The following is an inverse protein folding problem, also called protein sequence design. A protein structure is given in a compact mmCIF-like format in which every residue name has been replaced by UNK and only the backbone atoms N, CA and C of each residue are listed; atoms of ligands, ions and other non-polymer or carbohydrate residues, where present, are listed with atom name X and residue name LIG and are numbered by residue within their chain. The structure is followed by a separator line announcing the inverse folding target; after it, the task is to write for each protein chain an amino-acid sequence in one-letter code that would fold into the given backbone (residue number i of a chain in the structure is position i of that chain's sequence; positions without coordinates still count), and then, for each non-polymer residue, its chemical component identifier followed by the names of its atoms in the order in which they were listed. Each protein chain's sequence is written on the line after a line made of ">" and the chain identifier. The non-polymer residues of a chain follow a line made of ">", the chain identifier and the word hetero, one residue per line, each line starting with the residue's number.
data_IF_886505674151
#
_entry.id   IF_886505674151
#
_cell.length_a   1.000
_cell.length_b   1.000
_cell.length_c   1.000
_cell.angle_alpha   90.00
_cell.angle_beta   90.00
_cell.angle_gamma   90.00
#
_symmetry.space_group_name_H-M   'P 1'
#
loop_
_entity.id
_entity.type
_entity.pdbx_description
1 polymer ?
#
# COMPACT_ATOMS: atom_id res chain seq x y z
N UNK A 1 10.40 12.31 10.98
CA UNK A 1 9.85 13.42 11.31
C UNK A 1 10.92 14.35 10.95
N UNK A 2 11.62 14.84 10.98
CA UNK A 2 12.37 16.10 10.05
C UNK A 2 12.33 16.06 8.86
N UNK A 3 12.53 15.09 8.16
CA UNK A 3 12.52 14.97 6.54
C UNK A 3 11.38 15.20 6.12
N UNK A 4 9.92 15.12 6.40
CA UNK A 4 8.48 15.39 6.33
C UNK A 4 8.06 16.44 6.57
N UNK A 5 8.61 16.75 7.39
CA UNK A 5 8.51 18.04 7.73
C UNK A 5 9.37 19.52 7.19
N UNK A 6 10.22 18.89 6.51
CA UNK A 6 11.28 19.40 5.91
C UNK A 6 10.52 19.66 4.03
N UNK A 7 10.01 18.53 3.80
CA UNK A 7 9.45 18.56 2.49
C UNK A 7 7.66 19.17 3.17
N UNK A 8 6.93 18.97 3.56
CA UNK A 8 6.05 19.95 3.95
C UNK A 8 6.68 21.71 3.75
N UNK A 9 7.31 22.19 4.28
CA UNK A 9 7.63 22.68 4.31
C UNK A 9 8.21 23.68 3.11
N UNK A 10 9.27 23.14 2.55
CA UNK A 10 10.05 23.28 0.69
C UNK A 10 9.02 23.08 -0.12
N UNK A 11 7.72 22.47 -0.14
CA UNK A 11 6.41 22.14 -1.13
C UNK A 11 6.18 23.25 -1.37
N UNK A 12 6.20 24.54 -0.60
CA UNK A 12 5.58 25.62 -0.96
C UNK A 12 6.36 26.62 -1.64
N UNK A 13 7.84 26.74 -1.84
CA UNK A 13 8.57 27.47 -2.51
C UNK A 13 9.11 26.61 -3.72
N UNK A 14 9.08 25.31 -3.48
CA UNK A 14 9.77 24.37 -4.52
C UNK A 14 8.58 24.38 -5.97
N UNK A 15 6.81 24.11 -5.56
CA UNK A 15 6.71 24.02 -6.58
C UNK A 15 6.10 25.36 -7.48
N UNK A 16 6.40 26.67 -6.99
CA UNK A 16 6.59 27.98 -8.43
C UNK A 16 8.03 27.77 -8.84
N UNK A 17 9.36 27.24 -8.14
CA UNK A 17 10.29 27.11 -9.05
C UNK A 17 10.43 25.73 -10.19
N UNK A 18 9.81 24.66 -9.53
CA UNK A 18 9.41 23.14 -10.62
C UNK A 18 8.59 23.86 -11.65
N UNK A 19 7.86 24.57 -11.11
CA UNK A 19 6.70 25.10 -12.40
C UNK A 19 7.72 25.98 -13.36
N UNK A 20 8.05 27.36 -13.28
CA UNK A 20 8.68 27.65 -14.06
C UNK A 20 9.75 27.05 -15.03
N UNK A 21 11.14 25.62 -14.24
CA UNK A 21 11.56 25.55 -14.94
C UNK A 21 10.69 24.49 -15.70
N UNK A 22 10.48 23.98 -15.80
CA UNK A 22 8.89 22.73 -16.51
C UNK A 22 8.38 23.65 -18.05
N UNK A 23 7.88 25.35 -17.83
CA UNK A 23 7.78 26.05 -18.58
C UNK A 23 8.66 26.21 -19.16
N UNK A 24 10.00 26.42 -19.31
CA UNK A 24 10.91 27.04 -19.76
C UNK A 24 11.83 25.80 -20.19
N UNK A 25 11.89 24.61 -19.81
CA UNK A 25 12.58 23.48 -20.12
C UNK A 25 12.09 22.38 -20.94
N UNK A 26 11.06 22.54 -20.78
CA UNK A 26 10.18 21.07 -21.08
C UNK A 26 8.72 21.15 -21.92
N UNK A 27 7.65 19.93 -22.25
CA UNK A 27 7.16 20.05 -23.05
C UNK A 27 6.26 20.69 -21.37
N UNK A 28 4.82 21.21 -21.82
CA UNK A 28 3.47 21.65 -20.52
C UNK A 28 3.07 20.79 -19.72
N UNK A 29 3.33 19.46 -20.11
CA UNK A 29 3.00 18.61 -19.35
C UNK A 29 3.42 18.54 -17.74
N UNK A 30 3.95 19.80 -17.42
CA UNK A 30 4.43 20.08 -15.98
C UNK A 30 5.45 18.84 -14.96
N UNK A 31 6.41 17.95 -15.58
CA UNK A 31 6.89 16.92 -15.07
C UNK A 31 7.37 16.84 -13.79
N UNK A 32 8.44 17.59 -13.85
CA UNK A 32 9.08 17.88 -12.64
C UNK A 32 8.02 18.23 -11.30
N UNK A 33 7.14 19.28 -11.99
CA UNK A 33 5.91 19.97 -10.87
C UNK A 33 5.49 18.63 -9.94
N UNK A 34 4.89 17.63 -10.96
CA UNK A 34 4.07 16.51 -10.98
C UNK A 34 4.58 15.48 -9.95
N UNK A 35 5.66 15.42 -10.43
CA UNK A 35 6.87 13.95 -9.62
C UNK A 35 6.82 14.42 -8.47
N UNK A 36 7.08 15.81 -8.05
CA UNK A 36 7.18 16.32 -6.66
C UNK A 36 5.92 16.63 -5.48
N UNK A 37 4.66 16.86 -6.36
CA UNK A 37 4.05 16.96 -5.89
C UNK A 37 3.34 15.30 -5.65
N UNK A 38 3.56 14.47 -6.37
CA UNK A 38 3.66 12.84 -6.29
C UNK A 38 4.09 12.46 -4.67
N UNK A 39 5.83 12.83 -4.93
CA UNK A 39 6.39 12.57 -3.80
C UNK A 39 5.45 13.11 -2.44
N UNK A 40 5.27 14.38 -2.68
CA UNK A 40 4.82 14.79 -1.06
C UNK A 40 3.27 14.86 -0.59
N UNK A 41 2.60 14.68 -1.94
CA UNK A 41 1.32 13.40 -1.44
C UNK A 41 1.78 12.18 -0.96
N UNK A 42 2.46 11.62 -1.72
CA UNK A 42 2.82 9.79 -0.49
C UNK A 42 3.53 10.12 0.56
N UNK A 43 4.40 11.29 1.18
CA UNK A 43 4.80 11.48 2.40
C UNK A 43 3.72 11.88 3.57
N UNK A 44 2.70 12.81 2.63
CA UNK A 44 1.27 13.28 3.62
C UNK A 44 0.39 12.38 4.23
N UNK A 45 0.21 11.34 2.79
CA UNK A 45 -0.10 10.21 2.89
C UNK A 45 0.01 9.09 4.04
N UNK A 46 1.52 8.82 4.21
CA UNK A 46 2.16 8.27 5.37
C UNK A 46 1.59 9.19 6.49
N UNK A 47 2.16 10.18 6.99
CA UNK A 47 1.69 11.07 7.79
C UNK A 47 0.25 11.10 9.05
N UNK A 48 -0.24 10.77 7.44
CA UNK A 48 -2.11 10.73 7.91
C UNK A 48 -1.77 9.38 8.70
N UNK A 49 -1.17 8.39 7.52
CA UNK A 49 -1.66 6.99 8.02
C UNK A 49 -1.05 6.78 9.28
N UNK A 50 0.28 7.49 9.68
CA UNK A 50 0.67 6.91 11.03
C UNK A 50 -0.08 7.65 12.10
N UNK A 51 -0.49 8.88 12.09
CA UNK A 51 -1.12 8.85 12.73
C UNK A 51 -2.59 8.96 13.33
N UNK A 52 -3.47 8.44 12.18
CA UNK A 52 -4.74 7.57 12.01
C UNK A 52 -4.49 6.30 12.55
N UNK A 53 -3.03 5.02 12.69
CA UNK A 53 -3.08 4.28 13.48
C UNK A 53 -2.78 4.56 14.71
N UNK A 54 -2.55 5.43 15.23
CA UNK A 54 -2.29 6.02 16.63
C UNK A 54 -3.35 6.28 17.03
N UNK A 55 -4.10 7.31 16.71
CA UNK A 55 -5.64 7.31 17.05
C UNK A 55 -6.49 6.33 17.10
N UNK A 56 -6.35 5.18 16.12
CA UNK A 56 -7.18 3.75 15.92
C UNK A 56 -6.67 2.84 17.13
N UNK A 57 -5.25 3.29 17.75
CA UNK A 57 -4.26 2.44 18.82
C UNK A 57 -5.02 3.15 20.24
N UNK A 58 -5.57 4.46 20.22
CA UNK A 58 -6.04 5.21 21.36
C UNK A 58 -7.03 4.75 21.83
N UNK A 59 -8.38 4.81 20.69
CA UNK A 59 -9.50 4.52 20.49
C UNK A 59 -10.19 3.34 20.78
N UNK A 60 -9.26 2.28 21.01
CA UNK A 60 -9.95 1.14 20.99
C UNK A 60 -8.56 0.55 21.79
N UNK A 61 -9.53 0.55 23.21
CA UNK A 61 -8.75 -0.25 24.49
C UNK A 61 -7.99 -1.64 24.25
N UNK A 62 -9.13 -2.67 23.35
CA UNK A 62 -8.65 -4.00 22.88
C UNK A 62 -8.31 -3.79 21.76
N UNK A 63 -6.30 -3.87 21.72
CA UNK A 63 -6.13 -3.68 20.65
C UNK A 63 -6.41 -5.10 19.01
N UNK A 64 -6.86 -6.24 19.85
CA UNK A 64 -7.11 -7.81 19.34
C UNK A 64 -8.32 -7.87 19.02
N UNK A 65 -9.61 -6.88 19.50
CA UNK A 65 -10.94 -6.96 19.18
C UNK A 65 -11.10 -6.67 17.64
N UNK A 66 -12.34 -7.37 17.24
CA UNK A 66 -12.81 -7.18 16.09
C UNK A 66 -13.41 -5.99 15.85
N UNK A 67 -13.39 -4.68 16.29
CA UNK A 67 -13.39 -3.60 15.92
C UNK A 67 -11.92 -2.78 15.67
N UNK A 68 -10.79 -2.77 16.84
CA UNK A 68 -9.79 -2.74 16.28
C UNK A 68 -8.91 -3.28 14.85
N UNK A 69 -9.43 -4.55 14.52
CA UNK A 69 -9.23 -4.63 13.40
C UNK A 69 -9.71 -4.02 12.35
N UNK A 70 -11.38 -4.03 12.19
CA UNK A 70 -11.81 -3.44 11.67
C UNK A 70 -11.71 -2.14 11.51
N UNK A 71 -11.03 -1.50 12.45
CA UNK A 71 -10.79 0.24 12.06
C UNK A 71 -9.03 -0.09 11.54
N UNK A 72 -8.62 -0.82 11.39
CA UNK A 72 -6.66 -0.59 10.68
C UNK A 72 -7.21 -1.42 9.78
N UNK A 73 -8.23 -2.35 8.80
CA UNK A 73 -8.45 -3.06 7.68
C UNK A 73 -9.14 -1.56 6.65
N UNK A 74 -9.69 -0.70 7.33
CA UNK A 74 -10.46 0.40 6.78
C UNK A 74 -9.47 1.96 6.74
N UNK A 75 -8.53 1.28 7.80
CA UNK A 75 -7.40 2.51 7.25
C UNK A 75 -6.57 1.97 6.28
N UNK A 76 -6.19 0.76 6.52
CA UNK A 76 -5.36 0.24 5.52
C UNK A 76 -5.81 0.42 3.64
N UNK A 77 -7.53 0.09 4.04
CA UNK A 77 -7.67 0.31 2.35
C UNK A 77 -7.97 1.71 1.46
N UNK A 78 -8.34 2.75 2.81
CA UNK A 78 -8.10 4.37 2.98
C UNK A 78 -6.87 5.07 2.30
N UNK A 79 -5.61 4.14 3.13
CA UNK A 79 -4.07 4.32 2.82
C UNK A 79 -4.22 4.22 1.11
N UNK A 80 -4.03 3.04 0.77
CA UNK A 80 -4.86 2.33 -0.29
C UNK A 80 -4.64 3.26 -1.62
N UNK A 81 -6.03 3.47 -1.13
CA UNK A 81 -6.94 4.24 -2.12
C UNK A 81 -6.28 5.66 -2.27
N UNK A 82 -5.82 6.35 -1.08
CA UNK A 82 -5.04 7.92 -1.50
C UNK A 82 -4.00 7.30 -2.23
N UNK A 83 -3.20 6.26 -2.07
CA UNK A 83 -2.04 6.33 -2.86
C UNK A 83 -2.17 6.02 -4.15
N UNK A 84 -3.73 5.55 -4.91
CA UNK A 84 -3.99 5.44 -5.87
C UNK A 84 -4.68 6.78 -6.64
N UNK A 85 -5.49 7.05 -6.23
CA UNK A 85 -5.57 8.38 -6.56
C UNK A 85 -4.75 9.72 -6.69
N UNK A 86 -3.64 9.27 -5.45
CA UNK A 86 -1.81 10.25 -6.13
C UNK A 86 -1.88 9.60 -7.70
N UNK A 87 -1.66 8.45 -7.34
CA UNK A 87 -1.02 8.30 -8.98
C UNK A 87 -1.94 8.99 -10.13
N UNK A 88 -2.86 8.88 -10.25
CA UNK A 88 -3.95 8.85 -10.83
C UNK A 88 -4.08 10.94 -10.98
N UNK A 89 -3.93 11.04 -10.03
CA UNK A 89 -3.93 12.77 -10.17
C UNK A 89 -2.21 13.42 -10.62
N UNK A 90 -1.19 12.62 -10.01
CA UNK A 90 0.21 13.39 -10.79
C UNK A 90 0.91 12.59 -11.61
N UNK A 91 0.85 11.23 -11.82
CA UNK A 91 1.03 10.39 -12.34
C UNK A 91 0.43 10.34 -14.04
N UNK A 92 -0.99 10.10 -13.54
CA UNK A 92 -1.91 9.97 -14.96
C UNK A 92 -2.01 8.89 -14.91
N UNK A 93 -1.78 8.05 -13.61
CA UNK A 93 -1.96 6.36 -14.19
C UNK A 93 -3.90 5.88 -13.97
N UNK A 94 -4.15 5.04 -14.73
CA UNK A 94 -5.79 4.70 -14.93
C UNK A 94 -5.66 3.13 -14.80
N UNK A 95 -6.12 2.91 -13.81
CA UNK A 95 -6.72 0.91 -13.82
C UNK A 95 -7.97 0.88 -14.69
N UNK A 96 -7.44 -0.29 -15.08
CA UNK A 96 -8.84 -0.63 -15.94
C UNK A 96 -8.47 -2.19 -15.07
N UNK A 97 -9.48 -2.60 -14.93
CA UNK A 97 -9.99 -3.87 -13.96
C UNK A 97 -10.90 -4.53 -15.37
N UNK A 98 -10.83 -5.39 -15.65
CA UNK A 98 -11.71 -6.70 -16.47
C UNK A 98 -11.71 -7.94 -15.66
N UNK A 99 -13.43 -8.01 -15.61
CA UNK A 99 -14.07 -8.98 -15.21
C UNK A 99 -14.47 -8.46 -13.03
N UNK A 100 -14.57 -6.90 -13.25
CA UNK A 100 -14.58 -6.72 -11.84
C UNK A 100 -15.44 -7.54 -10.61
N UNK A 101 -16.32 -8.10 -11.24
CA UNK A 101 -17.26 -8.81 -10.43
C UNK A 101 -16.39 -10.15 -9.65
N UNK A 102 -15.17 -10.57 -10.06
CA UNK A 102 -14.45 -11.59 -9.78
C UNK A 102 -14.07 -10.88 -8.75
N UNK A 103 -13.59 -9.81 -8.00
CA UNK A 103 -13.23 -9.41 -7.56
C UNK A 103 -14.28 -9.11 -6.28
N UNK A 104 -15.42 -9.43 -6.40
CA UNK A 104 -16.43 -9.65 -5.17
C UNK A 104 -16.96 -11.09 -4.90
N UNK A 105 -15.72 -11.80 -4.87
CA UNK A 105 -15.65 -13.26 -4.30
C UNK A 105 -14.59 -13.41 -3.26
N UNK A 106 -14.87 -13.92 -1.66
CA UNK A 106 -14.39 -13.75 -0.91
C UNK A 106 -13.71 -15.17 -0.91
N UNK A 107 -13.06 -15.46 0.64
CA UNK A 107 -12.86 -17.11 0.87
C UNK A 107 -11.76 -17.73 -0.45
N UNK A 108 -10.78 -16.69 -0.92
CA UNK A 108 -10.07 -16.69 -2.05
C UNK A 108 -8.43 -16.78 -1.54
N UNK A 109 -7.70 -17.77 -2.37
CA UNK A 109 -6.03 -17.24 -2.57
C UNK A 109 -6.15 -17.22 -3.84
N UNK A 110 -5.21 -15.72 -3.97
CA UNK A 110 -5.13 -14.89 -5.46
C UNK A 110 -3.72 -15.39 -6.14
N UNK A 111 -3.51 -16.15 -6.69
CA UNK A 111 -2.11 -15.78 -7.02
C UNK A 111 -1.87 -14.99 -8.13
N UNK A 112 -0.45 -14.27 -7.92
CA UNK A 112 -0.75 -13.17 -9.06
C UNK A 112 0.53 -13.08 -10.00
N UNK A 113 0.91 -12.28 -10.93
CA UNK A 113 2.39 -12.12 -11.30
C UNK A 113 3.12 -11.20 -10.37
N UNK A 114 4.33 -10.98 -10.22
CA UNK A 114 5.20 -9.46 -9.60
C UNK A 114 5.74 -9.42 -10.93
N UNK A 115 5.74 -7.68 -11.42
CA UNK A 115 6.27 -6.95 -12.23
C UNK A 115 6.89 -6.04 -11.47
N UNK A 116 6.24 -5.03 -10.49
CA UNK A 116 6.65 -4.22 -9.88
C UNK A 116 6.23 -3.79 -8.43
N UNK A 117 6.97 -2.72 -8.00
CA UNK A 117 6.72 -2.43 -6.31
C UNK A 117 5.36 -1.55 -6.81
N UNK A 118 4.68 -1.34 -7.42
CA UNK A 118 3.27 -0.86 -7.32
C UNK A 118 1.93 -2.16 -7.14
N UNK A 119 2.59 -3.25 -7.54
CA UNK A 119 1.79 -4.45 -8.00
C UNK A 119 1.30 -5.18 -5.98
N UNK A 120 2.21 -4.69 -5.50
CA UNK A 120 1.73 -4.56 -3.66
C UNK A 120 0.54 -3.62 -3.33
N UNK A 121 0.20 -2.94 -4.46
CA UNK A 121 -1.35 -2.08 -3.90
C UNK A 121 -2.23 -2.61 -5.08
N UNK A 122 -2.10 -3.59 -5.80
CA UNK A 122 -3.39 -4.08 -6.13
C UNK A 122 -4.24 -5.25 -6.03
N UNK A 123 -4.08 -5.84 -5.12
CA UNK A 123 -4.27 -6.99 -3.75
C UNK A 123 -5.87 -6.22 -3.14
N UNK A 124 -5.25 -4.90 -1.94
CA UNK A 124 -5.64 -4.28 -1.64
C UNK A 124 -6.78 -3.42 -2.68
N UNK A 125 -6.44 -2.95 -3.61
CA UNK A 125 -7.26 -1.84 -4.73
C UNK A 125 -8.77 -2.74 -4.96
N UNK A 126 -8.08 -4.42 -5.44
CA UNK A 126 -9.40 -4.88 -6.27
C UNK A 126 -10.39 -5.98 -5.27
N UNK A 127 -9.35 -6.16 -3.71
CA UNK A 127 -10.25 -7.08 -3.23
C UNK A 127 -10.86 -6.31 -2.31
N UNK A 128 -9.98 -5.39 -1.47
CA UNK A 128 -10.11 -4.11 -0.46
C UNK A 128 -11.20 -3.02 -0.72
N UNK A 129 -10.57 -2.76 -1.56
CA UNK A 129 -11.10 -0.94 -1.92
C UNK A 129 -12.65 -1.40 -2.80
N UNK A 130 -12.29 -1.85 -3.95
CA UNK A 130 -13.48 -2.48 -4.63
C UNK A 130 -14.64 -3.81 -4.35
N UNK A 131 -13.66 -4.66 -3.61
CA UNK A 131 -14.69 -5.67 -2.98
C UNK A 131 -14.79 -5.73 -1.81
N UNK A 132 -14.62 -5.13 -0.63
CA UNK A 132 -14.65 -4.69 0.41
C UNK A 132 -14.27 -5.88 1.49
N UNK A 133 -13.16 -6.78 1.34
CA UNK A 133 -12.72 -7.74 1.39
C UNK A 133 -11.40 -7.02 2.57
N UNK A 134 -11.38 -8.19 3.66
CA UNK A 134 -10.33 -7.86 4.19
C UNK A 134 -9.10 -8.14 3.79
N UNK A 135 -8.43 -7.68 2.55
CA UNK A 135 -7.04 -8.44 2.20
C UNK A 135 -6.06 -8.64 3.13
N UNK A 136 -5.15 -9.77 3.31
CA UNK A 136 -4.35 -10.10 4.26
C UNK A 136 -3.48 -10.84 3.63
N UNK A 137 -1.84 -10.62 3.18
CA UNK A 137 -1.16 -11.94 2.42
C UNK A 137 0.04 -11.61 2.78
N UNK A 138 1.19 -11.93 1.45
CA UNK A 138 2.47 -11.88 1.75
C UNK A 138 3.19 -10.59 0.66
N UNK A 139 4.36 -9.86 1.59
CA UNK A 139 4.79 -8.88 0.99
C UNK A 139 6.03 -8.46 1.43
N UNK A 140 6.96 -8.12 0.24
CA UNK A 140 8.28 -7.86 0.77
C UNK A 140 8.80 -6.81 1.65
N UNK A 141 9.37 -7.29 2.36
CA UNK A 141 9.77 -7.10 4.03
C UNK A 141 10.33 -5.27 3.81
N UNK A 142 10.70 -4.78 3.09
CA UNK A 142 11.02 -3.58 2.34
C UNK A 142 10.22 -2.82 2.64
N UNK A 143 8.38 -3.10 2.09
CA UNK A 143 7.36 -2.39 2.19
C UNK A 143 7.35 -1.85 3.71
N UNK A 144 7.99 -1.91 4.76
CA UNK A 144 8.33 -1.72 5.84
C UNK A 144 8.99 -0.10 6.34
N UNK A 145 9.25 0.00 5.35
CA UNK A 145 9.80 1.86 4.76
C UNK A 145 8.96 2.46 4.63
N UNK A 146 7.68 2.25 4.46
CA UNK A 146 6.69 2.54 4.72
C UNK A 146 5.64 2.56 5.68
N UNK A 147 6.12 4.04 6.97
CA UNK A 147 5.78 3.33 8.56
C UNK A 147 4.29 3.48 8.52
N UNK A 148 3.19 3.87 7.85
CA UNK A 148 1.80 3.77 7.90
C UNK A 148 1.76 2.15 7.91
N UNK A 149 2.17 1.49 6.53
CA UNK A 149 1.90 0.01 6.22
C UNK A 149 2.67 -0.56 7.37
N UNK A 150 3.94 -0.39 7.46
CA UNK A 150 4.87 -1.07 8.88
C UNK A 150 3.27 -0.96 10.03
N UNK A 151 3.14 -0.23 10.40
CA UNK A 151 1.97 -0.05 11.66
C UNK A 151 0.61 -1.02 11.33
N UNK A 152 0.34 -0.93 10.42
CA UNK A 152 -1.29 -1.27 9.90
C UNK A 152 -0.88 -2.63 9.35
N UNK A 153 0.31 -2.70 8.65
CA UNK A 153 0.27 -4.27 8.23
C UNK A 153 0.48 -5.43 9.38
N UNK A 154 1.20 -5.14 10.22
CA UNK A 154 1.22 -5.84 11.39
C UNK A 154 0.05 -6.02 12.31
N UNK A 155 -0.68 -4.80 11.95
CA UNK A 155 -1.39 -5.20 12.88
C UNK A 155 -3.09 -5.94 11.99
N UNK A 156 -2.80 -6.40 10.67
CA UNK A 156 -4.01 -7.03 9.96
C UNK A 156 -3.52 -8.43 9.47
N UNK A 157 -2.48 -8.90 10.44
CA UNK A 157 -1.97 -10.11 9.95
C UNK A 157 -1.13 -10.40 8.83
N UNK A 158 -0.43 -9.16 8.27
CA UNK A 158 0.19 -9.22 6.89
C UNK A 158 1.96 -10.22 7.34
N UNK A 159 2.04 -10.62 6.03
CA UNK A 159 3.17 -11.75 6.29
C UNK A 159 4.32 -10.87 5.75
N UNK A 160 5.53 -10.27 6.47
CA UNK A 160 6.41 -9.75 5.46
C UNK A 160 7.81 -10.65 5.21
N UNK A 161 8.02 -10.87 3.86
CA UNK A 161 8.75 -11.60 3.48
C UNK A 161 9.96 -11.47 2.95
N UNK A 162 11.08 -11.96 3.26
CA UNK A 162 12.60 -11.84 2.60
C UNK A 162 13.01 -12.55 1.41
N UNK A 163 13.42 -12.45 0.58
CA UNK A 163 14.17 -12.88 -0.46
C UNK A 163 14.24 -13.97 -0.39
N UNK A 164 15.17 -14.21 0.82
CA UNK A 164 16.12 -15.66 1.16
C UNK A 164 15.68 -15.79 2.69
N UNK A 165 14.63 -16.39 2.59
CA UNK A 165 14.40 -16.97 4.09
C UNK A 165 15.79 -17.74 4.81
N UNK A 166 16.31 -17.34 5.66
CA UNK A 166 17.14 -18.34 6.66
C UNK A 166 17.40 -19.51 7.20
N UNK A 167 17.90 -20.60 7.48
CA UNK A 167 17.59 -21.82 8.14
C UNK A 167 16.73 -21.71 9.47
N UNK A 168 15.57 -22.47 9.75
CA UNK A 168 15.15 -22.10 10.60
C UNK A 168 14.02 -21.32 10.64
N UNK A 169 13.61 -20.37 10.05
CA UNK A 169 12.75 -19.40 9.33
C UNK A 169 11.27 -19.76 9.49
N UNK A 170 10.33 -19.06 10.41
CA UNK A 170 9.39 -19.25 10.93
C UNK A 170 8.27 -19.37 9.66
N UNK A 171 8.55 -18.92 8.42
CA UNK A 171 7.63 -18.21 7.63
C UNK A 171 6.90 -18.85 7.04
N UNK A 172 7.30 -20.52 6.59
CA UNK A 172 6.04 -21.42 6.22
C UNK A 172 4.93 -21.50 7.91
N UNK A 173 5.36 -21.51 8.82
CA UNK A 173 3.67 -21.40 9.96
C UNK A 173 3.36 -20.17 9.60
N UNK A 174 4.22 -19.41 9.26
CA UNK A 174 3.64 -17.73 9.48
C UNK A 174 2.60 -17.92 8.05
N UNK A 175 2.67 -18.34 6.90
CA UNK A 175 2.34 -18.39 5.75
C UNK A 175 1.07 -19.39 6.11
N UNK A 176 1.33 -20.47 6.37
CA UNK A 176 -0.06 -21.68 7.17
C UNK A 176 -0.76 -20.90 7.86
N UNK A 177 -0.44 -20.13 8.87
CA UNK A 177 -1.59 -19.54 9.72
C UNK A 177 -2.23 -18.20 8.81
N UNK A 178 -1.85 -17.81 8.42
CA UNK A 178 -2.43 -16.65 6.88
C UNK A 178 -3.45 -17.42 6.08
N UNK A 179 -3.06 -18.41 5.79
CA UNK A 179 -4.18 -19.08 4.56
C UNK A 179 -4.98 -19.65 5.41
N UNK A 180 -4.63 -20.35 6.37
CA UNK A 180 -5.64 -21.06 7.83
C UNK A 180 -6.47 -19.39 8.27
N UNK A 181 -6.35 -18.31 8.12
CA UNK A 181 -7.33 -17.56 8.36
C UNK A 181 -7.91 -16.24 6.76
N UNK A 182 -8.04 -16.76 6.40
CA UNK A 182 -8.46 -16.50 4.67
C UNK A 182 -10.24 -17.27 5.23
N UNK A 183 -11.28 -16.91 5.19
CA UNK A 183 -12.64 -16.64 5.10
C UNK A 183 -13.78 -16.14 4.19
N UNK A 184 -14.87 -15.99 4.54
CA UNK A 184 -15.92 -15.54 3.80
C UNK A 184 -15.25 -14.07 3.61
N UNK A 185 -15.16 -13.35 4.46
CA UNK A 185 -14.91 -11.75 4.54
C UNK A 185 -13.71 -11.69 3.78
N UNK A 186 -12.47 -12.38 3.88
CA UNK A 186 -11.20 -12.25 3.65
C UNK A 186 -11.08 -12.62 2.38
N UNK A 187 -9.63 -11.99 1.65
CA UNK A 187 -8.55 -12.76 0.47
C UNK A 187 -7.44 -13.09 0.95
N UNK A 188 -6.67 -13.47 0.81
CA UNK A 188 -5.41 -13.74 0.37
C UNK A 188 -4.60 -13.63 -0.72
N UNK A 189 -3.23 -13.29 -0.80
CA UNK A 189 -2.66 -13.32 -2.63
C UNK A 189 -0.69 -13.66 -2.18
N UNK A 190 -1.03 -14.61 -3.04
CA UNK A 190 0.74 -14.68 -3.24
C UNK A 190 1.46 -14.48 -4.70
N UNK A 191 2.48 -14.17 -4.61
CA UNK A 191 2.73 -13.60 -5.89
C UNK A 191 3.89 -15.11 -6.40
N UNK A 192 3.71 -16.18 -6.75
CA UNK A 192 4.45 -17.20 -6.69
C UNK A 192 5.87 -17.30 -7.00
N UNK A 193 6.04 -16.37 -8.19
CA UNK A 193 7.86 -15.60 -8.90
C UNK A 193 8.40 -15.67 -7.75
N UNK A 194 8.33 -15.08 -6.61
CA UNK A 194 8.92 -14.11 -5.50
C UNK A 194 9.64 -13.39 -5.90
N UNK A 195 9.75 -12.88 -6.98
CA UNK A 195 10.55 -12.00 -7.78
C UNK A 195 9.64 -11.21 -8.38
N UNK A 196 10.81 -9.94 -8.89
CA UNK A 196 10.39 -9.15 -10.48
C UNK A 196 10.90 -10.09 -11.48
N UNK A 197 9.23 -9.83 -12.47
CA UNK A 197 10.03 -10.21 -14.17
C UNK A 197 11.09 -9.95 -14.32
N UNK A 198 12.14 -10.71 -14.65
CA UNK A 198 13.37 -10.03 -15.79
C UNK A 198 13.28 -11.10 -17.38
N UNK A 199 13.36 -10.02 -17.90
CA UNK A 199 13.30 -10.67 -19.62
C UNK A 199 14.38 -11.78 -19.61
N UNK A 200 14.23 -12.66 -20.13
CA UNK A 200 15.55 -13.42 -21.02
C UNK A 200 16.47 -13.17 -22.40
#
# INVERSE_FOLDING_TARGET
>A
MGAALGIAVLTIPVIPVLALIDLVTGPRTMRRTRAWLLVGAAVFTELAGVSSAAWVRIRHPRPDGPRAAAANFALMHWWVHQHARNLRRFAGVRWVVENPELARKGDAVVAARHASHVDALLPFLLFGVLGGFEVRYTLKSDLQWAPAMDIVGNRTNHVFVDRTPGPGSPLLEHLSDLAAGVNENSVTTIFPEGTFHTPA
#
